data_IF_396437866345
#
_entry.id   IF_396437866345
#
_cell.length_a   1.000
_cell.length_b   1.000
_cell.length_c   1.000
_cell.angle_alpha   90.00
_cell.angle_beta   90.00
_cell.angle_gamma   90.00
#
_symmetry.space_group_name_H-M   'P 1'
#
loop_
_entity.id
_entity.type
_entity.pdbx_description
1 polymer ?
#
# COMPACT_ATOMS: atom_id res chain seq x y z
N UNK A 1 22.96 2.34 -2.08
CA UNK A 1 21.90 2.11 -3.08
C UNK A 1 20.80 1.19 -3.14
N UNK A 2 19.76 0.92 -2.56
CA UNK A 2 18.91 -0.15 -2.54
C UNK A 2 18.91 -0.59 -4.28
N UNK A 3 18.72 -1.86 -4.44
CA UNK A 3 19.03 -2.64 -5.58
C UNK A 3 17.47 -3.00 -6.01
N UNK A 4 17.59 -3.35 -7.80
CA UNK A 4 16.21 -3.11 -7.74
C UNK A 4 15.60 -4.06 -7.60
N UNK A 5 16.27 -5.25 -7.19
CA UNK A 5 15.73 -6.63 -6.24
C UNK A 5 15.42 -6.28 -4.92
N UNK A 6 15.71 -5.93 -4.64
CA UNK A 6 15.16 -5.02 -3.16
C UNK A 6 13.88 -3.83 -2.77
N UNK A 7 14.15 -3.35 -4.16
CA UNK A 7 12.73 -2.58 -4.52
C UNK A 7 11.37 -3.42 -4.86
N UNK A 8 11.90 -4.44 -5.60
CA UNK A 8 10.95 -5.80 -5.98
C UNK A 8 10.39 -5.64 -4.95
N UNK A 9 10.63 -6.62 -3.46
CA UNK A 9 10.57 -7.40 -2.71
C UNK A 9 10.10 -6.20 -1.92
N UNK A 10 10.10 -5.19 -1.57
CA UNK A 10 9.45 -4.52 -0.91
C UNK A 10 8.14 -3.85 -1.87
N UNK A 11 8.08 -4.06 -2.54
CA UNK A 11 7.14 -3.50 -3.44
C UNK A 11 6.21 -4.66 -2.97
N UNK A 12 5.96 -5.93 -3.45
CA UNK A 12 5.93 -7.34 -3.45
C UNK A 12 5.25 -7.46 -1.65
N UNK A 13 6.16 -7.08 -0.54
CA UNK A 13 5.56 -7.19 0.84
C UNK A 13 4.38 -6.08 1.00
N UNK A 14 4.94 -5.06 0.36
CA UNK A 14 3.65 -4.11 0.35
C UNK A 14 2.06 -4.08 -0.31
N UNK A 15 2.51 -4.79 -1.64
CA UNK A 15 1.22 -5.44 -2.08
C UNK A 15 0.58 -6.56 -1.64
N UNK A 16 0.98 -7.70 -0.72
CA UNK A 16 0.92 -8.75 0.10
C UNK A 16 0.07 -8.33 1.07
N UNK A 17 0.91 -7.32 1.89
CA UNK A 17 0.35 -6.44 3.06
C UNK A 17 -1.36 -6.02 2.77
N UNK A 18 -1.39 -5.01 1.40
CA UNK A 18 -3.02 -4.10 1.28
C UNK A 18 -3.80 -5.36 0.83
N UNK A 19 -3.31 -6.29 0.07
CA UNK A 19 -3.96 -7.52 0.18
C UNK A 19 -4.72 -8.07 1.25
N UNK A 20 -4.23 -8.39 1.90
CA UNK A 20 -4.63 -9.02 3.08
C UNK A 20 -5.46 -8.37 4.35
N UNK A 21 -5.58 -6.85 3.71
CA UNK A 21 -6.23 -5.69 3.90
C UNK A 21 -8.20 -5.57 3.12
N UNK A 22 -7.58 -6.18 1.95
CA UNK A 22 -8.89 -5.91 1.10
C UNK A 22 -10.06 -7.47 1.06
N UNK A 23 -9.02 -8.39 1.28
CA UNK A 23 -9.49 -9.43 1.32
C UNK A 23 -10.53 -9.98 2.74
N UNK A 24 -9.86 -8.89 3.65
CA UNK A 24 -10.56 -9.35 4.95
C UNK A 24 -11.97 -9.16 5.19
N UNK A 25 -12.69 -10.02 5.44
CA UNK A 25 -14.53 -9.47 5.85
C UNK A 25 -14.65 -8.78 6.62
N UNK A 26 -13.63 -8.67 7.91
CA UNK A 26 -13.73 -7.60 9.24
C UNK A 26 -13.42 -6.33 8.64
N UNK A 27 -12.71 -6.06 7.43
CA UNK A 27 -12.39 -4.85 6.89
C UNK A 27 -13.51 -3.91 6.46
N UNK A 28 -13.97 -2.78 6.85
CA UNK A 28 -15.32 -1.57 6.06
C UNK A 28 -14.69 -2.08 5.08
N UNK A 29 -16.21 -2.37 3.91
CA UNK A 29 -15.97 -1.82 2.38
C UNK A 29 -15.54 -1.08 1.48
N UNK A 30 -15.94 0.32 2.20
CA UNK A 30 -15.22 1.14 1.73
C UNK A 30 -13.53 1.32 1.64
N UNK A 31 -12.96 0.70 2.81
CA UNK A 31 -11.37 1.00 3.04
C UNK A 31 -10.84 -0.73 2.02
N UNK A 32 -11.78 -1.66 2.19
CA UNK A 32 -11.69 -2.46 1.11
C UNK A 32 -11.38 -2.40 -0.20
N UNK A 33 -12.08 -1.85 -0.86
CA UNK A 33 -12.04 -1.38 -1.91
C UNK A 33 -11.08 -0.48 -2.32
N UNK A 34 -10.98 0.66 -1.04
CA UNK A 34 -10.03 1.75 -1.89
C UNK A 34 -8.20 1.05 -1.87
N UNK A 35 -8.67 0.43 -0.96
CA UNK A 35 -7.08 -0.43 -0.88
C UNK A 35 -7.15 -1.57 -2.20
N UNK A 36 -7.72 -2.50 -2.60
CA UNK A 36 -7.90 -2.95 -3.86
C UNK A 36 -7.58 -1.77 -4.93
N UNK A 37 -8.03 -1.01 -5.37
CA UNK A 37 -7.79 0.04 -6.11
C UNK A 37 -6.29 0.28 -6.17
N UNK A 38 -5.59 0.69 -5.03
CA UNK A 38 -3.94 0.72 -4.35
C UNK A 38 -3.51 -0.12 -5.15
N UNK A 39 -3.74 -1.67 -5.02
CA UNK A 39 -3.07 -2.82 -5.04
C UNK A 39 -3.10 -2.84 -6.86
N UNK A 40 -3.93 -2.07 -8.00
CA UNK A 40 -4.48 -2.27 -9.04
C UNK A 40 -3.21 -1.05 -9.67
N UNK A 41 -3.21 0.29 -8.93
CA UNK A 41 -1.99 0.87 -9.30
C UNK A 41 -0.30 0.80 -9.07
N UNK A 42 0.05 0.40 -8.04
CA UNK A 42 1.02 -0.38 -7.48
C UNK A 42 1.30 -1.60 -8.19
N UNK A 43 0.90 -2.56 -8.82
CA UNK A 43 0.78 -3.45 -10.13
C UNK A 43 1.12 -2.85 -11.41
N UNK A 44 0.63 -1.80 -11.52
CA UNK A 44 0.40 -1.44 -13.00
C UNK A 44 1.66 -1.17 -13.46
N UNK A 45 1.92 -1.20 -15.12
CA UNK A 45 3.82 -1.09 -14.96
C UNK A 45 3.82 0.67 -16.39
N UNK A 46 2.82 1.70 -15.97
CA UNK A 46 2.85 2.59 -16.48
C UNK A 46 3.39 3.61 -15.78
N UNK A 47 4.27 3.54 -14.73
CA UNK A 47 5.02 4.28 -13.63
C UNK A 47 6.64 3.42 -13.04
N UNK A 48 7.09 4.50 -13.21
CA UNK A 48 8.29 3.55 -12.01
C UNK A 48 8.13 2.97 -10.71
N UNK A 49 8.60 2.36 -10.25
CA UNK A 49 8.30 1.84 -9.06
C UNK A 49 8.30 2.56 -7.83
N UNK A 50 9.13 3.64 -8.00
CA UNK A 50 9.50 4.78 -6.80
C UNK A 50 8.08 5.93 -6.81
N UNK A 51 7.43 5.75 -8.63
CA UNK A 51 6.61 6.92 -8.76
C UNK A 51 5.51 6.39 -8.24
N UNK A 52 5.34 5.29 -8.65
CA UNK A 52 3.76 4.36 -7.77
C UNK A 52 3.94 4.40 -6.07
N UNK A 53 5.25 3.94 -5.67
CA UNK A 53 5.06 4.02 -4.07
C UNK A 53 5.10 5.53 -3.57
N UNK A 54 5.34 6.56 -4.06
CA UNK A 54 4.71 7.85 -3.66
C UNK A 54 3.46 8.28 -4.01
N UNK A 55 3.04 7.46 -5.04
CA UNK A 55 1.31 8.21 -5.14
C UNK A 55 0.53 7.35 -4.24
N UNK A 56 0.96 6.15 -3.69
CA UNK A 56 0.04 5.01 -3.06
C UNK A 56 0.90 5.72 -1.94
N UNK A 57 1.47 5.99 -1.39
CA UNK A 57 1.69 6.69 -0.02
C UNK A 57 0.92 8.03 0.57
N UNK A 58 0.57 8.83 -0.56
CA UNK A 58 -0.27 10.02 -0.30
C UNK A 58 -1.25 9.36 -0.34
N UNK A 59 -2.13 9.00 -1.08
CA UNK A 59 -3.65 8.31 -0.88
C UNK A 59 -3.95 7.48 0.57
N UNK A 60 -2.86 6.53 0.74
CA UNK A 60 -2.79 6.11 1.96
C UNK A 60 -2.96 6.86 3.31
N UNK A 61 -2.79 7.89 3.04
CA UNK A 61 -2.77 9.40 4.14
C UNK A 61 -4.22 9.65 4.22
N UNK A 62 -4.62 9.81 3.16
CA UNK A 62 -6.15 10.31 2.92
C UNK A 62 -7.18 8.65 3.33
N UNK A 63 -6.69 7.52 2.63
CA UNK A 63 -7.59 6.69 3.73
C UNK A 63 -7.53 6.11 5.06
N UNK A 64 -6.12 6.81 5.54
CA UNK A 64 -6.06 6.52 7.06
C UNK A 64 -6.67 7.52 8.13
N UNK A 65 -7.64 8.92 7.13
CA UNK A 65 -8.30 9.78 8.03
C UNK A 65 -9.78 9.55 8.07
N UNK A 66 -10.33 8.28 7.01
CA UNK A 66 -11.23 7.85 7.73
C UNK A 66 -11.71 7.40 8.69
N UNK A 67 -13.17 7.77 9.25
CA UNK A 67 -13.63 7.56 10.78
C UNK A 67 -14.15 6.38 11.31
N UNK A 68 -14.25 5.31 10.42
CA UNK A 68 -14.32 4.31 10.49
C UNK A 68 -13.23 2.82 10.38
N UNK A 69 -12.17 3.48 9.95
CA UNK A 69 -11.10 3.13 10.29
C UNK A 69 -10.86 1.79 11.55
N UNK A 70 -10.88 0.88 11.27
CA UNK A 70 -10.19 -0.10 11.95
C UNK A 70 -8.42 -0.21 12.69
N UNK A 71 -8.49 -0.48 13.99
CA UNK A 71 -6.76 0.18 14.86
C UNK A 71 -6.03 -0.71 13.81
N UNK A 72 -6.06 -1.93 13.82
CA UNK A 72 -5.43 -3.33 13.00
C UNK A 72 -4.97 -2.54 11.64
N UNK A 73 -6.14 -2.37 10.84
CA UNK A 73 -5.62 -1.61 9.79
C UNK A 73 -4.57 -0.50 9.61
N UNK A 74 -4.92 0.37 10.26
CA UNK A 74 -4.47 1.26 10.60
C UNK A 74 -2.62 1.00 10.75
N UNK A 75 -2.71 -0.08 11.60
CA UNK A 75 -1.42 -0.11 11.81
C UNK A 75 -0.29 -1.32 10.45
N UNK A 76 -1.49 -1.93 10.07
CA UNK A 76 -0.86 -2.51 9.03
C UNK A 76 -0.45 -1.24 7.59
N UNK A 77 -1.57 -0.15 7.38
CA UNK A 77 -0.96 0.68 6.73
C UNK A 77 0.43 1.29 6.93
N UNK A 78 0.56 1.79 8.70
CA UNK A 78 1.82 2.36 8.67
C UNK A 78 2.93 1.40 8.26
N UNK A 79 2.85 0.04 8.28
CA UNK A 79 3.97 -0.56 8.22
C UNK A 79 3.80 -1.09 7.29
N UNK A 80 3.16 -0.68 6.05
CA UNK A 80 3.08 -1.00 4.88
C UNK A 80 3.86 0.29 3.89
N UNK A 81 3.57 1.76 4.09
CA UNK A 81 3.59 2.60 3.96
C UNK A 81 5.68 3.30 4.60
N UNK A 82 6.14 2.38 5.52
CA UNK A 82 7.61 2.33 5.95
C UNK A 82 7.72 1.15 4.94
N UNK A 83 7.36 0.18 4.51
CA UNK A 83 8.25 -0.32 3.46
C UNK A 83 7.78 0.19 2.07
N UNK A 84 7.14 0.80 1.78
CA UNK A 84 7.05 1.77 0.22
C UNK A 84 8.22 2.68 0.06
N UNK A 85 8.40 3.48 1.36
CA UNK A 85 9.35 4.38 1.41
C UNK A 85 11.07 3.66 1.60
N UNK A 86 11.07 2.97 1.54
CA UNK A 86 12.02 2.26 1.56
C UNK A 86 12.36 2.51 -0.11
N UNK A 87 11.64 2.32 -0.77
CA UNK A 87 11.93 2.11 -2.53
C UNK A 87 12.47 3.44 -2.43
N UNK A 88 13.45 3.19 -3.47
CA UNK A 88 14.77 4.13 -4.29
C UNK A 88 14.87 3.99 -5.16
N UNK A 89 15.11 5.25 -6.33
CA UNK A 89 16.26 4.62 -7.55
C UNK A 89 17.37 5.25 -7.52
#
# INVERSE_FOLDING_TARGET
>A
MTTKEQNQESLDNAISTLNKIATNPSTPRNIRKSIADLVQELESDKYSMSVRASNTISLLDDITQDPNMPNYVRTSLWQTVSTLESIRE
#
